data_IF_520898803013
#
_entry.id   IF_520898803013
#
_cell.length_a   1.000
_cell.length_b   1.000
_cell.length_c   1.000
_cell.angle_alpha   90.00
_cell.angle_beta   90.00
_cell.angle_gamma   90.00
#
_symmetry.space_group_name_H-M   'P 1'
#
loop_
_entity.id
_entity.type
_entity.pdbx_description
1 polymer ?
#
# COMPACT_ATOMS: atom_id res chain seq x y z
N UNK A 1 -6.52 5.74 -0.61
CA UNK A 1 -7.78 5.05 -0.64
C UNK A 1 -7.91 4.67 1.31
N UNK A 2 -8.99 4.46 1.67
CA UNK A 2 -9.38 4.26 2.79
C UNK A 2 -9.27 2.97 3.35
N UNK A 3 -8.51 2.69 4.52
CA UNK A 3 -8.43 1.58 4.97
C UNK A 3 -8.68 1.27 6.60
N UNK A 4 -9.48 0.70 6.88
CA UNK A 4 -9.20 0.05 8.69
C UNK A 4 -9.44 -1.36 8.96
N UNK A 5 -8.17 -1.63 9.55
CA UNK A 5 -8.14 -3.08 10.27
C UNK A 5 -8.18 -3.05 11.59
N UNK A 6 -9.12 -3.98 12.28
CA UNK A 6 -9.50 -4.38 13.49
C UNK A 6 -9.12 -5.52 14.08
N UNK A 7 -7.83 -5.99 14.48
CA UNK A 7 -7.90 -7.46 15.48
C UNK A 7 -8.52 -7.74 16.74
N UNK A 8 -9.57 -8.29 16.83
CA UNK A 8 -9.93 -9.05 17.71
C UNK A 8 -9.88 -10.33 18.16
N UNK A 9 -9.15 -10.68 19.28
CA UNK A 9 -9.24 -12.22 19.93
C UNK A 9 -8.08 -13.26 18.46
N UNK A 10 -7.46 -12.86 17.45
CA UNK A 10 -7.63 -13.27 16.45
C UNK A 10 -7.92 -13.09 15.39
N UNK A 11 -9.27 -12.77 15.53
CA UNK A 11 -9.95 -12.41 14.24
C UNK A 11 -9.36 -11.10 13.49
N UNK A 12 -8.98 -10.48 12.42
CA UNK A 12 -8.67 -9.65 11.68
C UNK A 12 -9.82 -9.40 10.76
N UNK A 13 -10.65 -8.46 10.97
CA UNK A 13 -11.61 -7.41 10.00
C UNK A 13 -11.32 -6.12 9.14
N UNK A 14 -11.42 -6.63 7.58
CA UNK A 14 -10.42 -5.33 7.08
C UNK A 14 -11.42 -4.71 6.30
N UNK A 15 -11.79 -3.35 6.47
CA UNK A 15 -12.58 -2.70 5.73
C UNK A 15 -11.93 -2.02 4.95
N UNK A 16 -12.44 -1.79 3.17
CA UNK A 16 -11.80 -0.54 2.41
C UNK A 16 -13.42 -0.44 1.92
N UNK A 17 -13.45 1.27 2.71
CA UNK A 17 -14.27 2.10 1.74
C UNK A 17 -14.19 2.64 0.33
N UNK A 18 -13.68 3.80 0.19
CA UNK A 18 -13.46 3.76 -1.19
C UNK A 18 -11.96 4.31 -1.50
N UNK A 19 -11.39 4.68 -2.63
CA UNK A 19 -10.29 4.96 -3.21
C UNK A 19 -10.83 6.43 -3.58
N UNK A 20 -9.47 7.41 -3.94
CA UNK A 20 -9.42 8.60 -4.49
C UNK A 20 -8.55 9.17 -5.39
N UNK A 21 -8.74 10.07 -6.83
CA UNK A 21 -7.64 10.04 -7.51
C UNK A 21 -7.03 9.36 -8.40
N UNK A 22 -7.70 8.13 -8.50
CA UNK A 22 -7.21 6.42 -9.27
C UNK A 22 -6.71 6.96 -10.81
N UNK A 23 -5.60 6.67 -11.02
CA UNK A 23 -4.80 7.15 -12.64
C UNK A 23 -5.88 6.29 -13.73
N UNK A 24 -5.79 6.28 -14.56
CA UNK A 24 -6.88 5.65 -15.74
C UNK A 24 -5.35 4.62 -16.36
N UNK A 25 -5.85 3.41 -17.13
CA UNK A 25 -4.57 3.17 -17.96
C UNK A 25 -4.88 3.80 -19.12
N UNK A 26 -3.83 3.62 -20.07
CA UNK A 26 -3.80 4.78 -20.72
C UNK A 26 -4.97 4.51 -22.28
N UNK A 27 -5.04 5.34 -22.74
CA UNK A 27 -6.27 5.32 -23.66
C UNK A 27 -7.68 5.39 -22.79
N UNK A 28 -7.91 5.34 -21.65
CA UNK A 28 -9.09 5.79 -21.01
C UNK A 28 -8.90 7.03 -20.03
N UNK A 29 -10.57 7.17 -19.82
CA UNK A 29 -10.35 8.53 -19.09
C UNK A 29 -10.65 8.10 -17.28
N UNK A 30 -11.14 6.58 -17.12
CA UNK A 30 -11.70 5.91 -15.97
C UNK A 30 -11.20 5.05 -15.65
N UNK A 31 -11.08 4.24 -14.67
CA UNK A 31 -10.83 3.06 -13.99
C UNK A 31 -12.13 2.35 -13.70
N UNK A 32 -11.92 0.74 -13.98
CA UNK A 32 -13.20 -0.06 -13.81
C UNK A 32 -12.10 -1.03 -12.47
N UNK A 33 -12.97 -0.46 -11.34
CA UNK A 33 -11.72 -0.88 -10.17
C UNK A 33 -11.72 -1.40 -9.62
N UNK A 34 -11.27 -3.15 -9.18
CA UNK A 34 -11.64 -3.54 -8.04
C UNK A 34 -10.37 -4.07 -7.09
N UNK A 35 -10.72 -4.49 -6.11
CA UNK A 35 -9.88 -4.69 -4.60
C UNK A 35 -9.42 -6.68 -5.04
N UNK A 36 -7.99 -6.73 -4.90
CA UNK A 36 -7.67 -8.21 -4.23
C UNK A 36 -7.12 -7.95 -2.81
N UNK A 37 -7.67 -8.55 -1.56
CA UNK A 37 -6.78 -9.19 -0.83
C UNK A 37 -6.45 -10.02 -0.36
N UNK A 38 -5.37 -10.51 0.47
CA UNK A 38 -4.73 -11.41 0.82
C UNK A 38 -3.49 -11.68 1.91
N UNK A 39 -2.59 -12.68 2.23
CA UNK A 39 -1.78 -12.81 3.10
C UNK A 39 -0.52 -12.91 2.41
N UNK A 40 0.57 -12.17 2.47
CA UNK A 40 1.74 -12.58 1.52
C UNK A 40 3.32 -12.90 2.06
N UNK A 41 3.60 -14.05 2.18
CA UNK A 41 2.95 -15.69 0.83
C UNK A 41 2.12 -15.75 1.56
N UNK A 42 1.04 -16.53 0.75
CA UNK A 42 -0.41 -16.98 0.42
C UNK A 42 0.24 -18.49 0.17
N UNK A 43 1.27 -19.45 0.59
CA UNK A 43 1.06 -20.60 0.08
C UNK A 43 -0.13 -21.13 -0.09
N UNK A 44 -0.94 -21.25 1.12
CA UNK A 44 -2.32 -22.30 1.58
C UNK A 44 -2.97 -21.48 0.62
N UNK A 45 -2.82 -20.32 0.09
CA UNK A 45 -4.43 -19.58 -0.59
C UNK A 45 -5.35 -19.33 0.13
N UNK A 46 -5.04 -19.63 1.38
CA UNK A 46 -5.89 -19.40 2.33
C UNK A 46 -6.57 -17.70 2.60
N UNK A 47 -6.35 -16.88 2.40
CA UNK A 47 -6.78 -15.43 2.51
C UNK A 47 -7.27 -15.14 1.19
N UNK A 48 -7.53 -15.67 0.04
CA UNK A 48 -7.99 -14.73 -1.26
C UNK A 48 -9.28 -14.17 -1.36
N UNK A 49 -9.33 -12.63 -1.37
CA UNK A 49 -10.61 -12.10 -1.34
C UNK A 49 -10.21 -11.22 -2.88
N UNK A 50 -11.44 -11.33 -3.67
CA UNK A 50 -11.75 -10.18 -4.73
C UNK A 50 -13.20 -9.73 -4.85
N UNK A 51 -12.86 -7.84 -4.74
CA UNK A 51 -14.37 -7.49 -4.61
C UNK A 51 -14.95 -7.21 -6.11
N UNK A 52 -16.35 -7.21 -6.28
CA UNK A 52 -16.57 -6.81 -7.61
C UNK A 52 -16.42 -5.91 -7.76
N UNK A 53 -16.34 -5.29 -9.65
CA UNK A 53 -15.91 -3.98 -10.15
C UNK A 53 -16.83 -3.02 -10.01
N UNK A 54 -16.17 -1.81 -9.53
CA UNK A 54 -17.10 -0.32 -9.56
C UNK A 54 -16.09 0.29 -10.89
N UNK A 55 -17.14 -0.13 -11.72
CA UNK A 55 -17.33 0.77 -13.15
C UNK A 55 -17.00 1.98 -13.34
N UNK A 56 -16.14 2.64 -13.87
CA UNK A 56 -16.15 3.87 -15.01
C UNK A 56 -16.07 5.40 -13.81
N UNK A 57 -15.07 4.46 -12.80
CA UNK A 57 -14.32 5.87 -11.79
C UNK A 57 -13.62 6.01 -11.14
N UNK A 58 -12.58 7.08 -10.91
CA UNK A 58 -11.29 7.55 -10.62
C UNK A 58 -11.61 7.64 -8.97
N UNK A 59 -12.73 7.22 -8.18
CA UNK A 59 -13.09 7.73 -7.11
C UNK A 59 -14.19 6.44 -6.64
N UNK A 60 -13.79 5.45 -7.04
CA UNK A 60 -14.42 3.95 -6.61
C UNK A 60 -14.75 3.83 -5.12
N UNK A 61 -16.27 3.72 -4.96
CA UNK A 61 -16.49 2.89 -3.42
C UNK A 61 -16.74 1.74 -3.42
N UNK A 62 -16.09 0.85 -2.45
CA UNK A 62 -15.73 -0.30 -2.68
C UNK A 62 -16.83 -1.40 -1.78
N UNK A 63 -16.55 -0.10 -0.50
CA UNK A 63 -17.77 -1.03 1.06
C UNK A 63 -17.29 -2.38 1.13
N UNK A 64 -16.18 -2.73 0.86
CA UNK A 64 -15.59 -4.23 1.40
C UNK A 64 -15.32 -4.21 2.99
N UNK A 65 -16.20 -5.75 3.19
CA UNK A 65 -15.71 -5.86 4.68
C UNK A 65 -15.44 -7.09 4.37
N UNK A 66 -14.05 -8.00 4.94
CA UNK A 66 -13.41 -9.06 4.83
C UNK A 66 -13.29 -9.36 6.36
N UNK A 67 -13.12 -10.82 6.81
CA UNK A 67 -12.79 -11.24 8.67
C UNK A 67 -11.99 -12.47 7.99
N UNK A 68 -10.99 -12.46 8.56
CA UNK A 68 -10.34 -13.70 8.60
C UNK A 68 -9.38 -14.10 9.83
N UNK A 69 -9.39 -15.29 10.26
CA UNK A 69 -8.13 -15.52 11.64
C UNK A 69 -6.88 -15.78 10.86
N UNK A 70 -6.16 -14.66 12.14
CA UNK A 70 -5.11 -14.52 11.97
C UNK A 70 -4.27 -16.12 12.94
N UNK A 71 -3.62 -16.52 12.45
CA UNK A 71 -2.52 -17.78 12.77
C UNK A 71 -1.25 -17.51 13.68
N UNK A 72 -0.55 -18.39 14.55
CA UNK A 72 0.41 -18.03 14.74
C UNK A 72 1.66 -17.84 13.67
N UNK A 73 1.50 -18.58 13.32
CA UNK A 73 2.25 -18.85 11.87
C UNK A 73 2.35 -17.65 10.67
N UNK A 74 1.27 -17.17 10.87
CA UNK A 74 1.09 -15.50 10.08
C UNK A 74 1.71 -14.82 10.55
N UNK A 75 2.89 -14.84 11.39
CA UNK A 75 3.37 -13.64 12.08
C UNK A 75 4.43 -12.94 11.58
N UNK A 76 5.12 -13.63 10.30
CA UNK A 76 5.76 -13.02 9.37
C UNK A 76 4.97 -12.58 7.71
N UNK A 77 3.78 -12.56 7.84
CA UNK A 77 2.79 -12.56 7.12
C UNK A 77 2.55 -10.60 6.91
N UNK A 78 2.13 -10.49 5.98
CA UNK A 78 1.64 -9.22 5.39
C UNK A 78 0.31 -9.12 4.93
N UNK A 79 -0.48 -8.43 5.09
CA UNK A 79 -2.19 -8.13 4.30
C UNK A 79 -1.34 -7.38 3.18
N UNK A 80 -1.65 -8.08 2.45
CA UNK A 80 -1.71 -6.98 1.17
C UNK A 80 -2.80 -6.66 0.37
N UNK A 81 -3.14 -5.74 0.20
CA UNK A 81 -4.25 -4.81 -0.53
C UNK A 81 -3.71 -4.37 -1.82
N UNK A 82 -4.26 -4.73 -3.26
CA UNK A 82 -4.55 -4.64 -4.51
C UNK A 82 -5.13 -4.06 -5.05
N UNK A 83 -5.26 -2.58 -5.74
CA UNK A 83 -6.12 -2.28 -6.57
C UNK A 83 -6.06 -2.73 -7.97
N UNK A 84 -6.63 -2.68 -8.63
CA UNK A 84 -6.89 -3.36 -9.90
C UNK A 84 -7.71 -2.55 -11.36
N UNK A 85 -7.76 -2.83 -12.48
CA UNK A 85 -8.12 -1.95 -13.10
C UNK A 85 -9.04 -3.17 -14.21
N UNK A 86 -9.76 -3.38 -13.94
CA UNK A 86 -10.35 -4.32 -15.64
C UNK A 86 -10.79 -3.76 -16.46
N UNK A 87 -10.05 -3.87 -17.60
CA UNK A 87 -10.03 -3.56 -19.19
C UNK A 87 -11.15 -3.56 -19.69
N UNK A 88 -11.99 -2.94 -20.15
CA UNK A 88 -13.32 -2.94 -20.55
C UNK A 88 -13.70 -3.53 -21.83
N UNK A 89 -12.15 -3.60 -22.72
CA UNK A 89 -12.22 -4.66 -24.04
C UNK A 89 -12.21 -5.99 -24.15
N UNK A 90 -10.90 -6.10 -23.29
CA UNK A 90 -10.33 -7.11 -23.32
C UNK A 90 -10.48 -8.29 -21.91
N UNK A 91 -11.15 -7.44 -20.82
CA UNK A 91 -11.60 -8.14 -19.68
C UNK A 91 -10.24 -8.71 -18.60
N UNK A 92 -8.81 -7.79 -19.48
CA UNK A 92 -7.99 -8.21 -18.22
C UNK A 92 -7.58 -7.21 -17.06
N UNK A 93 -7.07 -7.74 -16.04
CA UNK A 93 -6.52 -7.09 -15.07
C UNK A 93 -5.37 -6.21 -14.86
N UNK A 94 -5.24 -5.00 -14.78
CA UNK A 94 -3.81 -4.41 -14.57
C UNK A 94 -3.87 -3.62 -13.35
N UNK A 95 -2.64 -3.96 -12.53
CA UNK A 95 -2.52 -3.31 -11.43
C UNK A 95 -2.19 -1.97 -11.09
N UNK A 96 -3.35 -1.08 -10.81
CA UNK A 96 -3.22 0.04 -10.13
C UNK A 96 -1.98 0.22 -9.06
N UNK A 97 -2.13 -0.62 -8.27
CA UNK A 97 -1.30 -0.04 -7.44
C UNK A 97 -1.39 -0.98 -6.07
N UNK A 98 -0.94 -0.57 -4.82
CA UNK A 98 -1.19 -1.81 -3.57
C UNK A 98 -0.48 -1.14 -2.51
N UNK A 99 -0.22 -1.90 -1.53
CA UNK A 99 -0.39 -1.66 0.02
C UNK A 99 -0.16 -2.68 0.98
N UNK A 100 0.96 -3.01 1.85
CA UNK A 100 1.04 -4.52 2.59
C UNK A 100 1.06 -3.85 4.08
N UNK A 101 0.46 -4.06 4.98
CA UNK A 101 0.49 -4.14 6.27
C UNK A 101 1.58 -5.49 6.93
N UNK A 102 2.07 -5.16 8.38
CA UNK A 102 2.88 -6.33 8.47
C UNK A 102 2.20 -7.11 9.44
N UNK A 103 1.62 -8.39 9.26
CA UNK A 103 0.65 -9.44 10.62
C UNK A 103 1.34 -9.07 11.91
N UNK A 104 2.44 -9.08 12.65
CA UNK A 104 3.17 -8.74 13.74
C UNK A 104 2.88 -7.23 13.30
N UNK A 105 2.99 -6.36 13.14
CA UNK A 105 2.70 -4.19 13.03
C UNK A 105 1.05 -4.65 13.95
N UNK A 106 -0.04 -5.23 12.91
CA UNK A 106 -1.28 -5.32 13.20
C UNK A 106 -1.39 -5.96 14.85
N UNK A 107 -0.73 -7.01 15.19
CA UNK A 107 -0.70 -7.70 16.70
C UNK A 107 -0.20 -6.89 17.38
N UNK A 108 0.53 -5.90 17.44
CA UNK A 108 1.04 -4.38 18.20
C UNK A 108 0.07 -3.60 18.14
N UNK A 109 -0.20 -3.00 17.19
CA UNK A 109 -1.31 -1.97 17.37
C UNK A 109 -2.73 -2.16 17.29
N UNK A 110 -2.94 -3.51 17.17
CA UNK A 110 -4.87 -3.93 17.14
C UNK A 110 -5.48 -3.53 16.01
N UNK A 111 -5.15 -1.70 15.65
CA UNK A 111 -6.04 -0.99 15.10
C UNK A 111 -4.93 -0.33 13.84
N UNK A 112 -6.20 -0.40 12.82
CA UNK A 112 -5.28 0.42 11.68
C UNK A 112 -6.61 1.15 11.13
N UNK A 113 -6.43 2.34 11.24
CA UNK A 113 -7.04 3.34 10.58
C UNK A 113 -6.73 4.70 9.69
N UNK A 114 -7.18 4.67 7.81
CA UNK A 114 -7.06 5.82 8.10
C UNK A 114 -6.48 5.95 6.46
N UNK A 115 -6.39 7.36 5.59
CA UNK A 115 -6.29 7.20 4.49
C UNK A 115 -4.64 6.87 4.04
N UNK A 116 -4.63 5.87 2.80
CA UNK A 116 -3.32 5.63 2.53
C UNK A 116 -3.31 5.64 1.05
N UNK A 117 -1.97 5.98 0.61
CA UNK A 117 -1.12 6.09 -0.50
C UNK A 117 -1.30 4.77 -1.39
N UNK A 118 -1.39 4.78 -2.41
CA UNK A 118 -1.97 3.43 -3.35
C UNK A 118 -0.74 3.49 -3.85
N UNK A 119 0.59 2.54 -3.83
CA UNK A 119 1.66 2.60 -4.17
C UNK A 119 2.42 1.91 -5.16
N UNK A 120 3.10 1.96 -5.91
CA UNK A 120 3.71 1.15 -7.07
C UNK A 120 4.43 0.14 -6.30
N UNK A 121 4.32 -0.83 -7.08
CA UNK A 121 4.41 -2.43 -7.26
C UNK A 121 5.68 -2.98 -6.31
N UNK A 122 6.67 -2.34 -6.41
CA UNK A 122 7.92 -2.35 -6.14
C UNK A 122 8.70 -1.89 -4.68
N UNK A 123 6.87 -0.88 -4.17
CA UNK A 123 7.16 -0.40 -2.95
C UNK A 123 6.14 -0.67 -2.27
N UNK A 124 4.87 -1.16 -2.92
CA UNK A 124 3.75 -1.30 -2.08
C UNK A 124 3.55 -2.60 -1.82
N UNK A 125 4.28 -3.49 -2.36
CA UNK A 125 4.46 -5.25 -1.63
C UNK A 125 4.68 -5.14 -0.18
N UNK A 126 5.70 -4.11 -0.19
CA UNK A 126 6.84 -4.15 1.26
C UNK A 126 6.25 -3.05 2.43
N UNK A 127 5.45 -1.95 1.70
CA UNK A 127 5.35 -0.75 2.51
C UNK A 127 3.66 -0.50 2.59
N UNK A 128 3.29 0.66 3.62
CA UNK A 128 2.12 1.24 3.46
C UNK A 128 3.01 2.86 3.89
N UNK A 129 1.83 3.45 2.80
CA UNK A 129 2.18 5.03 3.44
C UNK A 129 1.05 5.91 3.74
N UNK A 130 0.57 6.49 5.08
CA UNK A 130 -0.57 6.70 5.55
C UNK A 130 -0.74 8.13 5.22
N UNK A 131 -1.67 8.95 4.62
CA UNK A 131 -2.04 10.53 3.92
C UNK A 131 -1.12 11.10 5.75
N UNK A 132 -1.91 11.22 6.47
CA UNK A 132 -1.82 12.42 7.96
C UNK A 132 0.10 11.97 8.27
N UNK A 133 0.67 10.50 8.13
CA UNK A 133 1.56 10.07 8.96
C UNK A 133 3.17 11.00 8.10
N UNK A 134 3.04 12.20 7.42
CA UNK A 134 3.91 12.36 6.88
C UNK A 134 4.62 13.51 7.68
N UNK A 135 5.12 13.07 8.84
CA UNK A 135 6.01 14.20 8.96
C UNK A 135 6.90 14.44 8.64
N UNK A 136 7.00 15.54 8.33
CA UNK A 136 7.65 16.60 7.41
C UNK A 136 8.80 16.79 8.07
N UNK A 137 9.02 16.57 9.11
CA UNK A 137 10.68 16.53 9.94
C UNK A 137 11.19 15.21 9.69
N UNK A 138 10.87 14.00 9.15
CA UNK A 138 11.81 12.89 8.80
C UNK A 138 11.94 12.93 7.01
N UNK A 139 11.02 14.15 6.06
CA UNK A 139 11.22 14.49 4.72
C UNK A 139 12.32 15.26 4.98
N UNK A 140 12.43 16.36 5.52
CA UNK A 140 13.25 17.09 5.73
C UNK A 140 14.78 16.71 5.85
N UNK A 141 14.36 16.03 7.28
CA UNK A 141 15.87 15.01 7.77
C UNK A 141 16.81 14.34 6.62
N UNK A 142 15.59 13.58 5.78
CA UNK A 142 16.12 12.88 4.45
C UNK A 142 16.90 13.83 3.65
N UNK A 143 16.25 15.03 3.52
CA UNK A 143 16.77 15.71 2.37
C UNK A 143 17.91 16.29 2.91
N UNK A 144 18.44 17.13 4.33
CA UNK A 144 19.57 17.47 4.97
C UNK A 144 20.56 16.33 4.85
N UNK A 145 20.49 14.95 5.23
CA UNK A 145 21.47 13.85 5.04
C UNK A 145 21.75 13.86 3.72
N UNK A 146 20.92 14.31 2.49
CA UNK A 146 21.40 13.75 1.18
C UNK A 146 22.35 15.05 0.90
N UNK A 147 21.75 16.45 1.45
CA UNK A 147 22.77 17.71 1.39
C UNK A 147 23.88 17.39 2.01
N UNK A 148 23.94 17.09 2.98
CA UNK A 148 25.41 16.61 3.89
C UNK A 148 26.74 15.74 3.04
N UNK A 149 25.82 14.47 2.54
CA UNK A 149 26.48 13.47 1.90
C UNK A 149 27.02 14.31 0.39
N UNK A 150 26.39 15.08 -0.29
CA UNK A 150 27.05 16.04 -1.04
C UNK A 150 28.08 16.75 -1.19
N UNK A 151 27.72 17.53 0.17
CA UNK A 151 28.90 18.71 1.02
C UNK A 151 30.17 17.85 1.03
N UNK A 152 30.25 16.42 1.89
CA UNK A 152 31.36 15.88 2.30
C UNK A 152 31.71 14.66 0.85
N UNK A 153 30.96 15.01 0.31
CA UNK A 153 31.71 14.53 -1.23
C UNK A 153 32.67 15.53 -1.98
N UNK A 154 32.65 16.64 -2.05
CA UNK A 154 33.76 17.75 -2.11
C UNK A 154 35.16 17.67 -1.57
N UNK A 155 36.24 16.91 -2.73
CA UNK A 155 37.40 17.05 -1.90
C UNK A 155 38.05 17.99 -1.46
N UNK A 156 38.64 18.10 0.11
CA UNK A 156 38.83 19.50 0.40
C UNK A 156 40.19 19.86 -0.24
N UNK A 157 40.21 20.56 -1.22
CA UNK A 157 41.67 21.13 -1.81
C UNK A 157 42.26 21.93 -0.59
N UNK A 158 43.28 20.78 -0.05
CA UNK A 158 44.14 21.16 0.67
C UNK A 158 45.46 21.35 0.03
N UNK A 159 46.37 21.82 -0.24
CA UNK A 159 47.64 22.52 -1.17
C UNK A 159 48.52 21.96 -1.20
N UNK A 160 48.51 21.31 -2.56
CA UNK A 160 49.67 20.64 -3.46
C UNK A 160 50.99 21.26 -2.54
N UNK A 161 51.91 20.23 -1.98
CA UNK A 161 53.47 20.28 -1.93
C UNK A 161 53.83 20.40 -3.14
N UNK A 162 55.04 20.82 -3.54
CA UNK A 162 55.64 20.99 -4.26
C UNK A 162 56.14 19.98 -5.35
#
# INVERSE_FOLDING_TARGET
MYVSMILNRGMLTISIDQARYLQPPPGSTSCNAYIRLTLMPDEEKRTQYKSEVVPGSNAPVFNLNVSFEVLPEDDRKRIFVSVWNRDAVTQKGGLLGCMAFSVRGLVESKQVEGWYYLLAPSYGRHKHLAVEKVNMLTYYGSVDSLQRRQLLRRPISGPAFL
#
